data_IF_659839147812
#
_entry.id   IF_659839147812
#
_cell.length_a   1.000
_cell.length_b   1.000
_cell.length_c   1.000
_cell.angle_alpha   90.00
_cell.angle_beta   90.00
_cell.angle_gamma   90.00
#
_symmetry.space_group_name_H-M   'P 1'
#
loop_
_entity.id
_entity.type
_entity.pdbx_description
1 polymer ?
#
# COMPACT_ATOMS: atom_id res chain seq x y z
N UNK A 1 -18.28 3.13 -3.63
CA UNK A 1 -17.29 1.73 -3.51
C UNK A 1 -16.54 1.65 -2.12
N UNK A 2 -16.54 0.86 -1.36
CA UNK A 2 -15.85 0.15 -0.22
C UNK A 2 -14.17 -0.16 -0.28
N UNK A 3 -13.18 0.79 0.08
CA UNK A 3 -11.68 0.38 -0.12
C UNK A 3 -11.11 -0.02 1.31
N UNK A 4 -9.90 -1.20 0.89
CA UNK A 4 -9.10 -0.91 1.82
C UNK A 4 -8.67 0.42 2.67
N UNK A 5 -8.60 0.37 3.90
CA UNK A 5 -8.22 2.10 4.38
C UNK A 5 -6.75 2.16 4.87
N UNK A 6 -5.91 0.56 4.88
CA UNK A 6 -4.66 0.47 4.82
C UNK A 6 -3.97 0.48 3.70
N UNK A 7 -4.44 0.65 2.71
CA UNK A 7 -3.51 1.09 1.16
C UNK A 7 -3.12 2.46 1.16
N UNK A 8 -2.03 2.54 1.27
CA UNK A 8 -1.83 4.13 0.57
C UNK A 8 -2.51 4.46 -0.70
N UNK A 9 -2.55 5.79 -0.45
CA UNK A 9 -2.91 6.64 -1.98
C UNK A 9 -2.35 6.30 -2.65
N UNK A 10 -0.89 5.90 -3.09
CA UNK A 10 0.25 5.78 -3.81
C UNK A 10 -0.08 3.84 -3.93
N UNK A 11 -0.53 3.07 -3.66
CA UNK A 11 -0.61 1.64 -3.92
C UNK A 11 -1.35 1.03 -4.51
N UNK A 12 -1.65 1.03 -6.10
CA UNK A 12 -2.19 0.22 -6.66
C UNK A 12 -2.64 -1.11 -6.44
N UNK A 13 -3.69 -1.55 -5.99
CA UNK A 13 -3.85 -3.06 -5.52
C UNK A 13 -5.66 -3.70 -5.87
N UNK A 14 -5.49 -4.81 -6.33
CA UNK A 14 -6.40 -5.05 -6.68
C UNK A 14 -6.92 -6.35 -6.02
N UNK A 15 -7.95 -6.40 -5.80
CA UNK A 15 -8.70 -8.25 -5.22
C UNK A 15 -8.61 -9.00 -6.27
N UNK A 16 -8.76 -10.27 -6.36
CA UNK A 16 -8.84 -11.34 -7.18
C UNK A 16 -10.71 -11.19 -6.80
N UNK A 17 -11.44 -11.54 -8.22
CA UNK A 17 -13.04 -11.27 -7.95
C UNK A 17 -13.20 -12.63 -7.45
N UNK A 18 -12.60 -13.67 -6.14
CA UNK A 18 -13.61 -13.96 -5.76
C UNK A 18 -13.64 -13.85 -3.90
N UNK A 19 -15.49 -14.01 -3.93
CA UNK A 19 -16.28 -13.84 -2.77
C UNK A 19 -15.48 -14.64 -1.49
N UNK A 20 -14.85 -15.47 -1.50
CA UNK A 20 -13.63 -15.53 -0.32
C UNK A 20 -12.76 -15.00 -0.15
N UNK A 21 -12.25 -13.76 -0.45
CA UNK A 21 -11.21 -12.92 0.01
C UNK A 21 -11.82 -11.70 0.40
N UNK A 22 -11.00 -11.27 1.48
CA UNK A 22 -11.37 -10.04 2.27
C UNK A 22 -10.29 -9.13 2.27
N UNK A 23 -9.68 -8.91 1.31
CA UNK A 23 -8.26 -8.05 1.24
C UNK A 23 -8.58 -6.87 1.07
N UNK A 24 -9.71 -6.25 0.23
CA UNK A 24 -10.26 -4.84 -0.26
C UNK A 24 -9.38 -4.43 -1.28
N UNK A 25 -9.86 -3.75 -2.39
CA UNK A 25 -9.09 -3.16 -3.08
C UNK A 25 -8.41 -1.63 -2.68
N UNK A 26 -7.72 -1.41 -3.49
CA UNK A 26 -6.97 0.39 -3.12
C UNK A 26 -8.12 1.39 -3.74
N UNK A 27 -7.90 2.41 -3.03
CA UNK A 27 -8.44 3.46 -3.50
C UNK A 27 -8.12 3.97 -4.99
N UNK A 28 -6.69 3.99 -4.89
CA UNK A 28 -6.59 4.35 -6.42
C UNK A 28 -6.79 3.54 -7.52
N UNK A 29 -6.90 2.11 -7.44
CA UNK A 29 -7.39 1.21 -8.44
C UNK A 29 -8.99 1.70 -8.85
N UNK A 30 -9.40 2.30 -7.27
CA UNK A 30 -10.93 2.60 -7.91
C UNK A 30 -10.81 3.46 -8.26
N UNK A 31 -10.04 4.84 -8.54
CA UNK A 31 -10.35 6.06 -9.12
C UNK A 31 -9.83 5.76 -10.50
N UNK A 32 -8.98 4.95 -10.65
CA UNK A 32 -8.76 4.48 -12.44
C UNK A 32 -10.03 4.06 -12.86
N UNK A 33 -10.08 2.65 -12.32
CA UNK A 33 -11.51 2.20 -13.04
C UNK A 33 -13.01 3.25 -13.42
N UNK A 34 -12.73 3.77 -12.31
CA UNK A 34 -13.94 4.75 -12.27
C UNK A 34 -13.78 6.21 -13.52
N UNK A 35 -12.51 6.52 -13.66
CA UNK A 35 -12.57 7.10 -14.40
C UNK A 35 -12.24 6.72 -15.68
N UNK A 36 -11.83 5.06 -16.21
CA UNK A 36 -12.22 4.31 -17.27
C UNK A 36 -13.74 4.49 -18.16
N UNK A 37 -14.70 4.75 -16.92
CA UNK A 37 -15.96 4.49 -16.78
C UNK A 37 -16.62 5.30 -17.18
N UNK A 38 -16.18 6.95 -17.20
CA UNK A 38 -17.00 8.21 -16.97
C UNK A 38 -17.50 8.88 -15.87
N UNK A 39 -16.39 8.29 -14.61
CA UNK A 39 -16.55 8.92 -13.62
C UNK A 39 -15.54 9.34 -12.99
N UNK A 40 -16.09 10.31 -11.77
CA UNK A 40 -15.68 11.32 -11.07
C UNK A 40 -15.35 11.05 -9.65
N UNK A 41 -14.25 11.22 -8.86
CA UNK A 41 -14.02 11.17 -7.52
C UNK A 41 -14.91 12.13 -6.96
N UNK A 42 -15.54 12.35 -5.83
CA UNK A 42 -16.61 13.83 -5.67
C UNK A 42 -16.65 13.53 -3.75
N UNK A 43 -16.12 12.48 -3.21
CA UNK A 43 -15.94 12.42 -1.30
C UNK A 43 -15.47 11.04 -1.51
N UNK A 44 -14.58 10.80 -0.21
CA UNK A 44 -14.22 9.69 0.30
C UNK A 44 -14.76 9.70 2.11
N UNK A 45 -14.94 8.66 2.55
CA UNK A 45 -15.07 8.62 4.14
C UNK A 45 -13.68 7.55 3.95
N UNK A 46 -13.15 6.89 5.61
CA UNK A 46 -12.51 6.36 6.02
C UNK A 46 -11.72 5.25 4.97
N UNK A 47 -13.39 4.61 4.78
CA UNK A 47 -13.46 3.35 3.93
C UNK A 47 -14.42 3.54 2.53
N UNK A 48 -14.97 4.45 2.21
CA UNK A 48 -15.86 4.54 0.92
C UNK A 48 -15.54 5.87 0.21
N UNK A 49 -15.13 5.21 -0.98
CA UNK A 49 -14.99 6.29 -2.41
C UNK A 49 -16.88 6.80 -2.81
N UNK A 50 -16.96 7.66 -2.99
CA UNK A 50 -18.39 8.40 -3.74
C UNK A 50 -17.83 9.03 -5.33
N UNK A 51 -18.49 8.19 -6.11
CA UNK A 51 -18.38 8.76 -7.60
C UNK A 51 -19.25 9.67 -8.28
N UNK A 52 -19.30 10.09 -9.32
CA UNK A 52 -20.40 10.58 -10.18
C UNK A 52 -20.08 10.75 -11.33
N UNK A 53 -21.53 10.38 -11.98
CA UNK A 53 -20.85 10.65 -13.91
C UNK A 53 -20.61 12.09 -14.16
N UNK A 54 -19.14 11.76 -14.67
CA UNK A 54 -18.12 13.14 -15.38
C UNK A 54 -19.39 14.16 -15.24
N UNK A 55 -20.38 14.01 -16.23
CA UNK A 55 -21.79 15.42 -16.73
C UNK A 55 -22.00 15.86 -15.05
N UNK A 56 -22.31 15.15 -14.60
CA UNK A 56 -22.73 15.93 -13.23
C UNK A 56 -21.77 16.37 -12.07
N UNK A 57 -20.66 16.27 -12.50
CA UNK A 57 -19.62 16.57 -11.53
C UNK A 57 -18.93 18.07 -10.86
N UNK A 58 -19.51 18.78 -11.80
CA UNK A 58 -19.59 20.17 -12.08
C UNK A 58 -20.31 20.84 -11.00
N UNK A 59 -21.53 20.51 -11.13
CA UNK A 59 -22.30 20.71 -9.59
C UNK A 59 -21.71 20.52 -8.15
N UNK A 60 -20.56 19.86 -7.81
CA UNK A 60 -19.92 19.44 -7.03
C UNK A 60 -18.85 21.12 -5.89
N UNK A 61 -18.61 21.44 -7.66
CA UNK A 61 -17.81 22.39 -7.19
C UNK A 61 -16.47 22.42 -7.05
N UNK A 62 -15.70 20.87 -6.87
CA UNK A 62 -14.36 20.61 -6.48
C UNK A 62 -13.29 21.08 -7.13
N UNK A 63 -12.43 21.76 -6.86
CA UNK A 63 -11.23 22.45 -8.05
C UNK A 63 -10.15 21.80 -8.30
N UNK A 64 -9.94 20.70 -7.12
CA UNK A 64 -9.09 19.06 -7.02
C UNK A 64 -9.85 18.15 -6.54
N UNK A 65 -9.88 17.13 -7.44
CA UNK A 65 -10.36 15.49 -6.93
C UNK A 65 -9.05 14.98 -6.87
N UNK A 66 -8.12 15.62 -7.04
CA UNK A 66 -6.61 14.39 -6.63
C UNK A 66 -7.14 13.60 -5.28
N UNK A 67 -6.83 12.13 -5.60
CA UNK A 67 -6.68 10.75 -4.12
C UNK A 67 -5.75 11.77 -3.40
N UNK A 68 -4.82 12.58 -2.95
CA UNK A 68 -4.52 12.94 -1.69
C UNK A 68 -5.35 14.68 -1.43
N UNK A 69 -5.66 15.23 -2.51
CA UNK A 69 -7.18 16.00 -2.16
C UNK A 69 -7.94 15.06 -1.62
N UNK A 70 -8.59 14.38 -1.76
CA UNK A 70 -9.62 14.22 -1.50
C UNK A 70 -9.53 12.82 -0.47
N UNK A 71 -8.64 12.06 0.25
CA UNK A 71 -8.38 11.08 0.80
C UNK A 71 -7.41 11.42 1.83
N UNK A 72 -7.74 11.74 3.41
CA UNK A 72 -6.98 11.68 4.65
C UNK A 72 -6.47 10.55 5.25
N UNK A 73 -4.86 9.42 4.70
CA UNK A 73 -4.45 8.69 4.98
C UNK A 73 -4.85 8.52 6.41
N UNK A 74 -4.78 7.57 7.15
CA UNK A 74 -4.55 7.08 8.83
C UNK A 74 -4.26 6.64 9.10
N UNK A 75 -4.37 5.00 7.93
CA UNK A 75 -3.62 3.60 8.31
C UNK A 75 -2.73 2.87 7.73
N UNK A 76 -2.00 3.72 6.77
CA UNK A 76 -0.92 3.26 6.05
C UNK A 76 0.48 2.80 6.79
N UNK A 77 1.35 2.00 5.75
CA UNK A 77 1.99 1.12 6.69
C UNK A 77 3.25 1.23 5.41
N UNK A 78 4.47 1.91 6.06
CA UNK A 78 5.46 2.03 5.13
C UNK A 78 6.50 1.05 5.59
N UNK A 79 7.22 0.31 4.11
CA UNK A 79 8.50 -0.01 4.83
C UNK A 79 9.70 0.23 3.37
N UNK A 80 10.56 -0.04 4.17
CA UNK A 80 12.05 0.35 3.59
C UNK A 80 13.05 -0.72 4.43
N UNK A 81 14.20 -1.23 2.98
CA UNK A 81 14.87 -1.75 3.31
C UNK A 81 16.36 -1.08 3.88
N UNK A 82 17.14 -1.46 4.44
CA UNK A 82 18.14 -0.69 4.85
C UNK A 82 18.91 -1.64 4.60
N UNK A 83 20.42 -0.97 3.77
CA UNK A 83 21.56 -1.83 3.47
C UNK A 83 22.00 -2.81 3.85
N UNK A 84 22.09 -2.82 5.11
CA UNK A 84 22.25 -4.31 5.55
C UNK A 84 21.43 -5.58 6.23
N UNK A 85 20.23 -5.28 5.17
CA UNK A 85 19.41 -6.34 5.31
C UNK A 85 18.11 -6.06 6.14
N UNK A 86 18.57 -4.87 7.39
CA UNK A 86 17.27 -4.82 8.00
C UNK A 86 15.95 -4.14 7.43
N UNK A 87 14.40 -4.48 7.68
CA UNK A 87 13.78 -3.76 7.74
C UNK A 87 12.89 -2.88 8.45
N UNK A 88 13.28 -1.66 7.83
CA UNK A 88 11.95 -0.50 8.57
C UNK A 88 10.66 -0.46 8.34
N UNK A 89 9.93 -0.85 9.04
CA UNK A 89 8.40 -0.79 9.04
C UNK A 89 8.02 0.88 9.96
N UNK A 90 7.07 1.58 9.19
CA UNK A 90 6.67 2.81 10.07
C UNK A 90 5.20 3.05 9.54
N UNK A 91 4.48 3.87 10.72
CA UNK A 91 2.96 4.35 9.65
C UNK A 91 2.17 3.51 11.40
N UNK A 92 1.12 2.83 10.31
CA UNK A 92 -0.05 2.33 11.51
C UNK A 92 0.76 0.74 11.38
N UNK A 93 1.12 0.44 12.43
CA UNK A 93 1.66 -1.12 12.94
C UNK A 93 0.94 -1.87 13.66
N UNK A 94 0.02 -2.06 13.23
CA UNK A 94 -1.56 -2.55 13.80
C UNK A 94 -2.50 -3.83 12.71
N UNK A 95 -2.72 -5.36 13.13
CA UNK A 95 -3.40 -5.64 12.27
C UNK A 95 -5.07 -5.35 12.93
N UNK A 96 -5.75 -4.00 12.16
CA UNK A 96 -6.90 -4.17 12.52
C UNK A 96 -8.07 -4.41 13.04
N UNK A 97 -8.13 -5.72 11.83
CA UNK A 97 -9.39 -6.66 12.07
C UNK A 97 -9.07 -8.10 12.92
N UNK A 98 -7.35 -8.56 13.41
CA UNK A 98 -7.32 -9.11 14.59
C UNK A 98 -6.56 -8.38 15.95
N UNK A 99 -6.31 -7.22 15.73
CA UNK A 99 -6.47 -6.36 16.93
C UNK A 99 -4.97 -6.96 17.58
N UNK A 100 -3.76 -7.16 16.81
CA UNK A 100 -2.58 -7.37 17.05
C UNK A 100 -1.70 -6.32 16.48
N UNK A 101 -0.83 -5.80 17.96
CA UNK A 101 0.52 -4.71 17.27
C UNK A 101 1.59 -5.44 16.27
N UNK A 102 1.96 -5.13 15.49
CA UNK A 102 3.00 -5.50 14.66
C UNK A 102 4.73 -4.82 15.56
N UNK A 103 5.71 -5.42 15.99
CA UNK A 103 6.73 -5.21 16.51
C UNK A 103 7.89 -5.09 15.21
N UNK A 104 9.10 -4.52 15.01
CA UNK A 104 9.72 -4.28 13.87
C UNK A 104 10.31 -5.23 13.38
N UNK A 105 10.81 -6.36 14.54
CA UNK A 105 11.01 -7.70 14.18
C UNK A 105 10.28 -8.81 13.33
N UNK A 106 9.51 -8.79 13.60
CA UNK A 106 8.24 -8.95 12.54
C UNK A 106 8.59 -9.20 11.74
N UNK A 107 9.26 -7.94 11.00
CA UNK A 107 9.14 -7.82 9.56
C UNK A 107 10.28 -8.64 8.92
N UNK A 108 11.14 -9.12 9.44
CA UNK A 108 12.79 -8.84 9.43
C UNK A 108 12.95 -10.54 9.07
N UNK A 109 13.45 -11.08 7.71
CA UNK A 109 13.83 -11.95 7.41
C UNK A 109 15.18 -12.65 7.76
N UNK A 110 16.42 -11.63 8.10
CA UNK A 110 17.42 -12.07 8.38
C UNK A 110 17.31 -12.37 9.77
N UNK A 111 18.13 -12.67 10.26
CA UNK A 111 18.26 -13.21 12.09
C UNK A 111 19.09 -11.46 12.51
N UNK A 112 19.33 -11.17 13.25
CA UNK A 112 20.41 -9.90 13.67
C UNK A 112 21.85 -10.28 13.61
N UNK A 113 22.44 -11.44 13.45
CA UNK A 113 23.80 -11.56 13.74
C UNK A 113 23.98 -11.52 11.90
N UNK A 114 23.05 -11.84 11.14
CA UNK A 114 23.68 -11.59 9.37
C UNK A 114 22.85 -10.48 9.17
N UNK A 115 22.08 -9.48 9.26
CA UNK A 115 21.96 -8.16 9.31
C UNK A 115 22.95 -7.21 9.32
N UNK A 116 23.99 -7.27 8.09
CA UNK A 116 24.88 -6.03 7.80
C UNK A 116 24.93 -5.80 6.20
N UNK A 117 26.38 -5.09 5.96
CA UNK A 117 25.90 -4.63 4.55
C UNK A 117 27.17 -5.55 3.91
N UNK A 118 26.51 -6.01 3.02
CA UNK A 118 27.50 -6.66 2.11
C UNK A 118 29.33 -6.09 2.01
N UNK A 119 30.15 -6.82 2.81
CA UNK A 119 31.59 -5.89 2.21
C UNK A 119 31.64 -6.73 1.00
N UNK A 120 32.00 -5.42 -0.18
CA UNK A 120 32.56 -5.46 -1.33
C UNK A 120 34.27 -6.41 -1.69
N UNK A 121 34.28 -6.52 -0.37
CA UNK A 121 35.59 -7.79 -0.12
C UNK A 121 35.50 -9.15 0.08
N UNK A 122 34.19 -8.86 0.69
CA UNK A 122 33.72 -10.81 1.31
C UNK A 122 32.77 -11.02 0.15
N UNK A 123 33.45 -11.57 -1.22
CA UNK A 123 33.14 -12.48 -1.98
C UNK A 123 32.92 -13.85 -1.45
N UNK A 124 32.05 -14.76 -1.75
CA UNK A 124 32.22 -16.12 -0.83
C UNK A 124 33.78 -16.53 -1.43
N UNK A 125 34.66 -17.18 -1.14
CA UNK A 125 36.29 -17.26 -2.00
C UNK A 125 35.91 -18.64 -1.83
N UNK A 126 35.05 -19.20 -3.24
CA UNK A 126 34.56 -20.08 -3.41
C UNK A 126 33.58 -20.78 -3.87
N UNK A 127 33.53 -20.56 -5.05
CA UNK A 127 32.74 -21.43 -5.98
C UNK A 127 33.57 -21.94 -7.59
N UNK A 128 34.25 -22.66 -7.30
CA UNK A 128 34.97 -23.06 -8.88
C UNK A 128 33.89 -23.62 -9.67
N UNK A 129 33.60 -22.86 -10.73
CA UNK A 129 32.80 -23.66 -11.75
C UNK A 129 34.04 -24.26 -12.48
N UNK A 130 33.31 -25.41 -12.20
CA UNK A 130 34.12 -26.65 -13.06
C UNK A 130 33.30 -27.14 -13.64
N UNK A 131 33.21 -27.26 -15.21
CA UNK A 131 32.38 -27.85 -16.27
C UNK A 131 30.46 -27.83 -15.84
#
# INVERSE_FOLDING_TARGET
MEFNPTASNELYFVQDPDPALNQGSSLLAFVDLAKSKGYELVATTTTNAFFVVAEEYVQFRIDDNSIDAMHEVYMDMQICQGYDGSIHAAGHLWLNWHQVPLAQEDFQMLPSGLRRFPDSTCRPSGSDESD
#
